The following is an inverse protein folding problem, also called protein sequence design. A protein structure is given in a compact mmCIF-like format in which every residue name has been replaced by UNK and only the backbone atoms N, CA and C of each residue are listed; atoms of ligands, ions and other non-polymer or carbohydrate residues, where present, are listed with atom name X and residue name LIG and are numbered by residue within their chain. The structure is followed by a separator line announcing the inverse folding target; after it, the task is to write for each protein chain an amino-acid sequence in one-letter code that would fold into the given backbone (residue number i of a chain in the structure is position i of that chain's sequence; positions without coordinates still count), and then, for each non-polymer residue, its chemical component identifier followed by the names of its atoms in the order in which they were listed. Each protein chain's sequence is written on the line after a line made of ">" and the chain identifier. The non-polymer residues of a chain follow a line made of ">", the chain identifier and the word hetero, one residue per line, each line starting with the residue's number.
data_IF_765008654793
#
_entry.id   IF_765008654793
#
_cell.length_a   1.000
_cell.length_b   1.000
_cell.length_c   1.000
_cell.angle_alpha   90.00
_cell.angle_beta   90.00
_cell.angle_gamma   90.00
#
_symmetry.space_group_name_H-M   'P 1'
#
loop_
_entity.id
_entity.type
_entity.pdbx_description
1 polymer ?
#
# COMPACT_ATOMS: atom_id res chain seq x y z
N UNK A 1 -1.51 -12.66 8.11
CA UNK A 1 -2.56 -11.33 7.55
C UNK A 1 -1.40 -10.35 7.80
N UNK A 2 -2.13 -9.56 6.82
CA UNK A 2 -0.89 -8.21 6.31
C UNK A 2 -1.34 -7.05 7.16
N UNK A 3 -0.27 -6.11 7.93
CA UNK A 3 -0.63 -4.91 8.85
C UNK A 3 -0.30 -3.73 8.16
N UNK A 4 -1.23 -3.19 8.18
CA UNK A 4 -1.30 -1.31 7.61
C UNK A 4 -1.15 -0.63 8.63
N UNK A 5 -0.37 0.66 8.29
CA UNK A 5 -0.38 1.80 9.24
C UNK A 5 -1.54 2.75 8.17
N UNK A 6 -1.92 3.16 8.89
CA UNK A 6 -2.79 4.48 8.00
C UNK A 6 -2.53 5.87 8.78
N UNK A 7 -2.44 7.12 8.34
CA UNK A 7 -1.78 8.83 8.21
C UNK A 7 -2.61 9.11 7.67
N UNK A 8 -2.97 10.43 8.41
CA UNK A 8 -3.96 11.34 7.87
C UNK A 8 -3.54 12.25 7.90
N UNK A 9 -3.04 12.55 6.30
CA UNK A 9 -1.94 14.30 6.43
C UNK A 9 -2.84 14.98 5.49
N UNK A 10 -3.72 16.13 5.88
CA UNK A 10 -3.77 17.39 4.63
C UNK A 10 -5.56 17.28 4.45
N UNK A 11 -5.93 16.13 5.03
CA UNK A 11 -7.38 15.44 4.73
C UNK A 11 -7.17 14.46 4.27
N UNK A 12 -6.03 13.90 3.61
CA UNK A 12 -5.77 12.54 2.66
C UNK A 12 -5.76 11.42 3.89
N UNK A 13 -5.76 10.39 2.57
CA UNK A 13 -5.48 8.97 3.90
C UNK A 13 -3.89 8.00 3.19
N UNK A 14 -3.55 8.19 3.72
CA UNK A 14 -2.09 7.31 3.16
C UNK A 14 -1.32 6.30 4.08
N UNK A 15 -1.67 5.27 3.68
CA UNK A 15 -1.36 3.79 3.55
C UNK A 15 0.11 3.54 3.94
N UNK A 16 1.01 2.96 4.96
CA UNK A 16 2.20 1.98 4.87
C UNK A 16 1.86 1.09 5.30
N UNK A 17 3.28 0.37 4.75
CA UNK A 17 2.96 -1.21 4.90
C UNK A 17 4.64 -2.09 4.60
N UNK A 18 4.67 -2.84 5.23
CA UNK A 18 5.91 -3.86 4.37
C UNK A 18 5.75 -4.94 3.66
N UNK A 19 5.83 -4.76 2.24
CA UNK A 19 5.66 -5.26 1.29
C UNK A 19 7.05 -6.34 1.55
N UNK A 20 7.94 -6.88 1.83
CA UNK A 20 8.63 -7.73 2.31
C UNK A 20 8.12 -8.55 2.71
N UNK A 21 7.45 -8.58 3.79
CA UNK A 21 6.60 -9.13 4.90
C UNK A 21 5.51 -10.04 4.16
N UNK A 22 5.90 -10.50 3.21
CA UNK A 22 4.84 -11.80 2.36
C UNK A 22 3.82 -11.52 1.04
N UNK A 23 3.77 -10.10 1.07
CA UNK A 23 2.95 -10.14 -0.55
C UNK A 23 3.69 -8.38 -0.74
N UNK A 24 4.45 -8.56 -1.87
CA UNK A 24 4.20 -7.26 -2.43
C UNK A 24 3.41 -6.99 -3.78
N UNK A 25 2.10 -6.29 -3.26
CA UNK A 25 0.71 -5.35 -4.30
C UNK A 25 1.74 -4.88 -5.53
N UNK A 26 1.49 -5.62 -6.54
CA UNK A 26 0.82 -4.98 -7.83
C UNK A 26 -0.37 -3.80 -8.21
N UNK A 27 -0.55 -3.08 -9.20
CA UNK A 27 -1.29 -2.15 -9.72
C UNK A 27 -2.38 -2.45 -9.16
N UNK A 28 -3.51 -3.47 -9.36
CA UNK A 28 -4.58 -3.89 -9.36
C UNK A 28 -4.98 -4.50 -8.00
N UNK A 29 -4.01 -5.18 -7.25
CA UNK A 29 -4.16 -5.28 -5.52
C UNK A 29 -4.16 -3.41 -5.01
N UNK A 30 -3.61 -3.04 -5.07
CA UNK A 30 -3.45 -1.46 -4.91
C UNK A 30 -4.79 -0.80 -5.25
N UNK A 31 -5.14 -0.80 -6.88
CA UNK A 31 -6.46 -0.25 -6.57
C UNK A 31 -7.60 -1.32 -6.02
N UNK A 32 -7.76 -2.24 -5.48
CA UNK A 32 -8.30 -3.08 -4.80
C UNK A 32 -8.61 -2.62 -3.44
N UNK A 33 -7.26 -2.39 -2.99
CA UNK A 33 -7.13 -1.98 -1.22
C UNK A 33 -7.24 -0.77 -1.24
N UNK A 34 -6.70 0.46 -1.91
CA UNK A 34 -7.64 1.89 -2.16
C UNK A 34 -8.91 2.23 -2.73
N UNK A 35 -9.38 1.84 -3.13
CA UNK A 35 -10.98 1.31 -3.52
C UNK A 35 -12.07 1.25 -2.14
N UNK A 36 -13.18 1.79 -2.40
CA UNK A 36 -14.32 1.90 -1.26
C UNK A 36 -14.82 0.48 -0.64
N UNK A 37 -14.04 -0.43 -1.46
CA UNK A 37 -14.35 -1.79 -1.23
C UNK A 37 -13.13 -2.48 -0.24
N UNK A 38 -12.14 -1.67 -0.75
CA UNK A 38 -10.61 -2.25 0.63
C UNK A 38 -11.26 -1.06 1.77
N UNK A 39 -9.66 -0.52 2.18
CA UNK A 39 -9.45 -0.25 2.96
C UNK A 39 -9.80 1.36 3.00
N UNK A 40 -9.69 1.84 1.54
CA UNK A 40 -10.30 3.49 1.39
C UNK A 40 -8.83 4.42 1.46
N UNK A 41 -7.98 4.71 0.89
CA UNK A 41 -6.98 5.38 0.68
C UNK A 41 -6.34 6.60 -0.63
N UNK A 42 -6.05 7.81 0.07
CA UNK A 42 -5.75 8.54 -1.26
C UNK A 42 -3.93 8.17 -2.13
N UNK A 43 -3.53 7.25 -1.25
CA UNK A 43 -1.77 7.03 -1.72
C UNK A 43 -1.33 5.82 -0.30
N UNK A 44 -0.58 5.03 -1.47
CA UNK A 44 0.02 3.61 -0.52
C UNK A 44 1.19 3.74 -0.46
N UNK A 45 2.31 3.27 0.47
CA UNK A 45 3.04 3.68 0.25
C UNK A 45 3.55 2.09 0.81
N UNK A 46 4.81 1.20 -0.19
CA UNK A 46 5.01 0.30 0.47
C UNK A 46 6.64 0.44 0.35
N UNK A 47 7.16 -0.54 1.51
CA UNK A 47 8.09 -0.77 1.77
C UNK A 47 8.93 -2.52 1.25
N UNK A 48 9.54 -1.88 0.36
CA UNK A 48 10.32 -3.09 -0.70
C UNK A 48 11.75 -3.22 -0.47
N UNK A 49 12.42 -2.61 0.65
CA UNK A 49 14.10 -2.73 1.16
C UNK A 49 14.29 -3.37 2.16
N UNK A 50 15.57 -3.07 2.92
CA UNK A 50 16.30 -3.87 4.03
C UNK A 50 16.33 -2.55 4.64
N UNK A 51 16.67 -3.11 6.02
CA UNK A 51 16.80 -2.24 6.87
C UNK A 51 18.00 -1.32 6.45
N UNK A 52 19.06 -1.60 5.89
CA UNK A 52 20.23 -1.13 5.37
C UNK A 52 20.29 -0.51 4.35
N UNK A 53 18.94 -0.68 3.64
CA UNK A 53 18.78 0.09 1.85
C UNK A 53 17.30 0.23 2.35
N UNK A 54 17.03 1.06 2.80
CA UNK A 54 15.84 1.68 2.40
C UNK A 54 15.07 1.87 1.43
N UNK A 55 14.08 1.15 0.66
CA UNK A 55 13.54 1.64 -0.45
C UNK A 55 12.07 1.20 -0.57
N UNK A 56 11.49 2.18 -0.84
CA UNK A 56 10.13 2.67 -0.80
C UNK A 56 9.13 2.51 -2.38
N UNK A 57 8.11 1.75 -2.55
CA UNK A 57 7.48 2.37 -3.88
C UNK A 57 5.98 3.31 -3.18
N UNK A 58 5.43 3.58 -4.34
CA UNK A 58 4.36 4.73 -3.76
C UNK A 58 3.36 4.53 -5.06
N UNK A 59 2.77 4.58 -4.53
CA UNK A 59 1.09 4.35 -5.30
C UNK A 59 0.19 5.19 -5.21
N UNK A 60 -0.63 5.64 -6.06
CA UNK A 60 -1.67 5.90 -5.98
C UNK A 60 -2.91 5.45 -6.12
N UNK A 61 -3.98 5.57 -5.41
CA UNK A 61 -5.46 4.85 -5.23
C UNK A 61 -5.83 4.06 -6.66
N UNK A 62 -5.75 4.71 -7.65
CA UNK A 62 -5.71 4.01 -9.40
C UNK A 62 -4.78 3.10 -9.13
N UNK A 63 -3.70 2.70 -8.75
CA UNK A 63 -3.15 1.50 -8.37
C UNK A 63 -1.53 2.15 -9.75
N UNK A 64 -1.46 3.43 -10.14
CA UNK A 64 -0.37 3.91 -10.72
C UNK A 64 0.96 4.43 -9.69
N UNK A 65 2.46 4.10 -10.08
CA UNK A 65 3.01 4.40 -9.70
C UNK A 65 3.78 5.30 -9.89
N UNK A 66 4.09 5.96 -8.47
CA UNK A 66 4.63 7.78 -8.33
C UNK A 66 5.47 7.96 -7.82
N UNK A 67 6.33 9.01 -8.01
CA UNK A 67 7.48 9.09 -7.26
C UNK A 67 7.16 10.09 -5.69
N UNK A 68 8.21 9.31 -4.82
CA UNK A 68 7.66 10.30 -3.34
C UNK A 68 7.65 11.65 -3.63
N UNK A 69 6.84 11.94 -2.39
CA UNK A 69 6.29 13.55 -2.13
C UNK A 69 7.17 13.75 -0.66
N UNK A 70 7.65 15.01 -0.81
CA UNK A 70 7.94 15.70 0.46
C UNK A 70 6.53 15.35 1.86
N UNK A 71 5.52 15.16 1.02
CA UNK A 71 4.30 14.57 2.60
C UNK A 71 4.46 13.18 2.78
N UNK A 72 4.80 12.47 1.82
CA UNK A 72 5.13 10.95 2.00
C UNK A 72 6.39 10.86 2.90
N UNK A 73 7.57 11.59 2.83
CA UNK A 73 8.67 11.72 3.84
C UNK A 73 8.73 12.05 5.19
N UNK A 74 7.33 13.03 4.81
CA UNK A 74 6.55 13.34 6.47
C UNK A 74 5.94 12.61 7.30
N UNK A 75 4.91 11.58 6.48
CA UNK A 75 4.64 10.35 7.21
C UNK A 75 5.51 9.66 7.40
N UNK A 76 6.57 9.03 7.00
CA UNK A 76 7.63 7.99 7.31
C UNK A 76 8.71 8.67 8.72
N UNK A 77 8.59 9.97 8.59
CA UNK A 77 9.05 10.34 10.01
C UNK A 77 8.51 10.08 11.38
N UNK A 78 7.08 10.16 11.03
CA UNK A 78 6.18 9.98 11.83
C UNK A 78 6.50 8.83 12.84
N UNK A 79 6.28 8.83 14.60
CA UNK A 79 6.68 7.68 15.22
C UNK A 79 5.09 6.79 15.21
N UNK A 80 4.35 7.27 15.23
CA UNK A 80 3.01 6.77 15.36
C UNK A 80 2.24 6.83 14.35
N UNK A 81 1.31 5.74 13.92
CA UNK A 81 0.29 5.63 12.71
C UNK A 81 -0.94 6.38 13.47
N UNK A 82 -2.09 6.57 12.54
CA UNK A 82 -3.29 7.48 13.25
C UNK A 82 -3.92 6.37 13.49
N UNK A 83 -3.87 5.25 12.74
CA UNK A 83 -4.44 3.94 12.63
C UNK A 83 -3.47 2.57 12.73
N UNK A 84 -3.81 1.36 13.42
CA UNK A 84 -3.37 0.22 12.55
C UNK A 84 -3.95 -0.67 11.99
N UNK A 85 -4.16 -0.99 11.08
CA UNK A 85 -5.28 -1.81 10.03
C UNK A 85 -4.82 -3.20 10.20
N UNK A 86 -5.67 -4.22 10.13
CA UNK A 86 -4.78 -5.60 9.92
C UNK A 86 -6.09 -6.34 8.94
N UNK A 87 -5.32 -6.45 7.80
CA UNK A 87 -6.25 -7.09 6.83
C UNK A 87 -5.91 -8.27 6.61
N UNK A 88 -6.99 -9.46 6.72
CA UNK A 88 -7.27 -10.99 6.66
C UNK A 88 -6.51 -11.35 5.43
N UNK A 89 -5.92 -12.50 5.63
CA UNK A 89 -5.63 -13.50 4.91
C UNK A 89 -6.30 -13.28 3.63
N UNK A 90 -7.72 -13.68 3.71
CA UNK A 90 -9.18 -13.66 2.91
C UNK A 90 -8.92 -12.28 1.85
N UNK A 91 -8.78 -11.03 2.70
CA UNK A 91 -8.37 -10.07 1.38
C UNK A 91 -7.02 -10.58 0.72
N UNK A 92 -6.18 -10.48 1.46
CA UNK A 92 -5.02 -11.03 1.19
C UNK A 92 -5.27 -11.74 -0.48
N UNK A 93 -5.61 -12.50 -0.19
CA UNK A 93 -6.12 -13.82 -1.20
C UNK A 93 -7.05 -12.37 -2.47
N UNK A 94 -7.82 -12.18 -1.95
CA UNK A 94 -8.17 -11.27 -3.44
C UNK A 94 -7.61 -10.60 -4.25
N UNK A 95 -6.33 -9.77 -3.24
CA UNK A 95 -5.45 -8.88 -3.71
C UNK A 95 -4.42 -9.56 -4.66
N UNK A 96 -4.00 -10.72 -4.12
CA UNK A 96 -3.44 -12.05 -5.04
C UNK A 96 -3.89 -12.26 -6.44
N UNK A 97 -5.34 -12.43 -6.17
CA UNK A 97 -6.35 -13.08 -7.59
C UNK A 97 -6.29 -11.63 -8.15
N UNK A 98 -6.66 -10.51 -7.43
CA UNK A 98 -6.57 -9.55 -8.93
C UNK A 98 -5.37 -9.00 -9.90
N UNK A 99 -4.22 -9.17 -8.90
CA UNK A 99 -3.02 -9.12 -9.95
C UNK A 99 -2.70 -10.08 -10.72
N UNK A 100 -3.01 -11.42 -10.34
CA UNK A 100 -3.25 -12.47 -11.48
C UNK A 100 -3.93 -12.48 -12.22
N UNK A 101 -5.13 -11.78 -12.48
CA UNK A 101 -5.89 -11.93 -13.46
C UNK A 101 -5.46 -10.58 -14.48
N UNK A 102 -4.97 -9.67 -13.50
CA UNK A 102 -4.54 -8.29 -14.33
C UNK A 102 -3.31 -8.76 -15.32
N UNK A 103 -2.44 -9.41 -14.60
CA UNK A 103 -1.14 -10.33 -15.47
C UNK A 103 -1.44 -10.67 -16.76
N UNK A 104 -2.53 -11.84 -16.68
CA UNK A 104 -2.95 -13.02 -17.61
C UNK A 104 -3.94 -12.03 -18.57
N UNK A 105 -4.45 -10.95 -18.15
CA UNK A 105 -4.95 -10.07 -19.32
C UNK A 105 -4.31 -9.25 -19.85
N UNK A 106 -2.87 -9.28 -19.54
CA UNK A 106 -1.83 -8.58 -20.60
C UNK A 106 -1.10 -8.94 -21.23
N UNK A 107 -1.28 -10.72 -21.50
CA UNK A 107 -0.52 -11.30 -22.10
C UNK A 107 -1.40 -11.63 -22.90
#
# INVERSE_FOLDING_TARGET
>A
MMVLHSYRIAGREILVFDGTKGYMPGAAAIRLLAGRKGVGADRIIVYTGTKEIPSFRVFAADGGEQTMTAEDYRVLSRSRADFELHVTDFFVGLMREADARFAAAAC
#
